data_IF_825314234491
#
_entry.id   IF_825314234491
#
_cell.length_a   1.000
_cell.length_b   1.000
_cell.length_c   1.000
_cell.angle_alpha   90.00
_cell.angle_beta   90.00
_cell.angle_gamma   90.00
#
_symmetry.space_group_name_H-M   'P 1'
#
loop_
_entity.id
_entity.type
_entity.pdbx_description
1 polymer ?
#
# COMPACT_ATOMS: atom_id res chain seq x y z
N UNK A 1 -20.06 23.36 -4.28
CA UNK A 1 -19.92 21.56 -3.81
C UNK A 1 -19.33 21.04 -5.04
N UNK A 2 -17.77 21.22 -4.74
CA UNK A 2 -16.41 21.06 -3.61
C UNK A 2 -16.22 19.56 -3.85
N UNK A 3 -15.29 19.80 -4.72
CA UNK A 3 -14.99 18.23 -4.95
C UNK A 3 -13.09 17.99 -4.63
N UNK A 4 -12.58 19.27 -3.99
CA UNK A 4 -11.20 19.11 -3.44
C UNK A 4 -10.85 17.94 -2.81
N UNK A 5 -10.68 17.14 -2.63
CA UNK A 5 -9.84 16.37 -1.54
C UNK A 5 -8.88 16.43 -1.82
N UNK A 6 -8.41 17.41 -0.96
CA UNK A 6 -6.68 18.08 -0.27
C UNK A 6 -5.92 16.90 -0.88
N UNK A 7 -5.43 16.70 -2.10
CA UNK A 7 -4.04 15.89 -2.45
C UNK A 7 -3.49 15.82 -1.24
N UNK A 8 -3.44 14.64 0.07
CA UNK A 8 -2.49 14.62 0.99
C UNK A 8 -1.01 13.87 0.40
N UNK A 9 -0.45 14.72 -0.23
CA UNK A 9 1.21 14.43 -0.99
C UNK A 9 1.80 13.53 0.55
N UNK A 10 1.59 12.37 0.78
CA UNK A 10 2.51 11.75 2.08
C UNK A 10 3.84 11.65 1.40
N UNK A 11 4.87 12.47 2.10
CA UNK A 11 5.74 13.12 1.39
C UNK A 11 7.26 11.87 2.11
N UNK A 12 7.02 10.48 1.46
CA UNK A 12 7.70 9.41 2.12
C UNK A 12 8.65 9.61 0.95
N UNK A 13 10.09 9.79 1.51
CA UNK A 13 11.23 9.80 1.19
C UNK A 13 12.26 8.76 1.24
N UNK A 14 13.11 8.15 0.08
CA UNK A 14 13.30 6.78 0.47
C UNK A 14 14.80 7.37 1.56
N UNK A 15 14.84 6.73 2.78
CA UNK A 15 16.30 7.39 3.49
C UNK A 15 17.67 6.30 2.36
N UNK A 16 17.38 5.54 1.90
CA UNK A 16 18.80 5.37 0.98
C UNK A 16 19.03 5.80 -0.27
N UNK A 17 18.03 6.93 -1.06
CA UNK A 17 18.04 7.44 -1.97
C UNK A 17 18.31 8.99 -1.91
N UNK A 18 17.20 9.61 -0.95
CA UNK A 18 16.89 10.44 -0.75
C UNK A 18 15.85 11.39 -1.86
N UNK A 19 15.26 9.69 -3.20
CA UNK A 19 14.32 10.51 -3.58
C UNK A 19 13.06 10.25 -3.19
N UNK A 20 11.79 10.78 -3.35
CA UNK A 20 10.77 10.59 -3.24
C UNK A 20 10.02 9.70 -3.95
N UNK A 21 9.50 8.52 -2.74
CA UNK A 21 8.23 7.50 -3.29
C UNK A 21 7.32 7.89 -3.97
N UNK A 22 6.98 6.92 -4.95
CA UNK A 22 5.72 6.85 -6.31
C UNK A 22 4.68 6.31 -5.49
N UNK A 23 3.39 6.06 -5.44
CA UNK A 23 2.56 4.77 -5.42
C UNK A 23 2.61 4.17 -6.69
N UNK A 24 3.13 2.88 -6.31
CA UNK A 24 3.06 1.94 -7.79
C UNK A 24 2.40 1.07 -7.70
N UNK A 25 2.26 -0.40 -8.17
CA UNK A 25 1.74 -1.31 -8.34
C UNK A 25 2.71 -2.26 -8.14
N UNK A 26 2.81 -2.77 -6.75
CA UNK A 26 3.24 -4.26 -6.43
C UNK A 26 2.94 -5.31 -5.63
N UNK A 27 3.26 -6.50 -6.65
CA UNK A 27 2.75 -7.78 -6.04
C UNK A 27 3.54 -8.20 -4.89
N UNK A 28 2.75 -7.52 -3.68
CA UNK A 28 3.19 -8.91 -2.45
C UNK A 28 2.73 -10.22 -2.09
N UNK A 29 3.74 -10.63 -1.90
CA UNK A 29 3.78 -12.28 -1.61
C UNK A 29 3.49 -12.45 0.35
N UNK A 30 2.48 -12.56 0.70
CA UNK A 30 2.01 -12.83 2.32
C UNK A 30 1.54 -14.35 2.06
N UNK A 31 2.09 -15.13 3.55
CA UNK A 31 1.73 -16.01 3.53
C UNK A 31 0.95 -17.43 2.32
N UNK A 32 1.92 -17.10 1.30
CA UNK A 32 1.63 -17.89 0.06
C UNK A 32 1.11 -17.64 -0.97
N UNK A 33 -0.07 -16.38 -0.53
CA UNK A 33 -0.54 -15.34 -1.36
C UNK A 33 -0.27 -14.55 -1.61
N UNK A 34 -0.17 -14.16 -3.43
CA UNK A 34 0.59 -13.06 -4.08
C UNK A 34 -0.41 -11.96 -4.31
N UNK A 35 -0.91 -10.39 -3.94
CA UNK A 35 -1.47 -9.96 -4.06
C UNK A 35 -0.86 -8.56 -4.49
N UNK A 36 -1.71 -8.39 -6.58
CA UNK A 36 -1.31 -6.91 -6.64
C UNK A 36 -1.95 -5.51 -5.82
N UNK A 37 -1.43 -4.93 -4.99
CA UNK A 37 -1.29 -3.89 -4.51
C UNK A 37 -0.58 -2.15 -4.69
N UNK A 38 -1.25 -0.79 -4.62
CA UNK A 38 -0.51 0.10 -4.95
C UNK A 38 -0.17 0.82 -3.64
N UNK A 39 1.16 0.71 -3.63
CA UNK A 39 2.57 0.89 -2.25
C UNK A 39 2.96 2.22 -3.08
N UNK A 40 3.64 2.80 -2.51
CA UNK A 40 4.77 3.85 -2.09
C UNK A 40 6.25 2.92 -2.48
N UNK A 41 6.62 2.75 -3.76
CA UNK A 41 7.88 2.33 -4.11
C UNK A 41 8.75 3.58 -4.41
N UNK A 42 10.12 3.04 -4.10
CA UNK A 42 11.68 3.96 -4.74
C UNK A 42 11.98 3.29 -6.21
N UNK A 43 11.72 4.27 -6.98
CA UNK A 43 11.98 3.89 -8.36
C UNK A 43 13.68 3.83 -8.92
N UNK A 44 14.49 4.04 -7.68
CA UNK A 44 15.69 3.86 -7.58
C UNK A 44 16.40 2.40 -7.18
N UNK A 45 16.09 2.30 -5.94
CA UNK A 45 16.64 1.19 -5.19
C UNK A 45 15.53 0.04 -5.16
N UNK A 46 14.27 0.30 -5.69
CA UNK A 46 13.39 -0.73 -5.47
C UNK A 46 12.25 -0.76 -4.04
N UNK A 47 12.82 0.17 -2.97
CA UNK A 47 12.29 -0.33 -1.63
C UNK A 47 10.95 0.31 -1.35
N UNK A 48 10.13 -0.61 -1.03
CA UNK A 48 8.43 -0.63 -1.02
C UNK A 48 8.50 -0.01 0.42
N UNK A 49 7.67 0.52 0.67
CA UNK A 49 6.73 1.05 2.05
C UNK A 49 5.54 0.48 2.14
N UNK A 50 5.37 -0.38 3.39
CA UNK A 50 4.46 -1.29 3.84
C UNK A 50 3.94 -0.48 4.81
N UNK A 51 2.89 -0.40 5.36
CA UNK A 51 2.03 0.54 6.27
C UNK A 51 2.06 -0.96 6.91
N UNK A 52 1.72 -0.79 8.66
CA UNK A 52 1.34 -1.47 9.44
C UNK A 52 0.45 -2.40 9.28
N UNK A 53 -0.42 -1.70 9.23
CA UNK A 53 -1.89 -1.61 8.71
C UNK A 53 -1.87 -3.54 7.81
N UNK A 54 -1.19 -3.31 6.72
CA UNK A 54 -0.64 -3.74 5.78
C UNK A 54 -0.03 -5.33 5.90
N UNK A 55 0.71 -5.40 6.70
CA UNK A 55 2.01 -5.92 7.50
C UNK A 55 1.37 -6.71 8.71
N UNK A 56 0.56 -6.28 9.28
CA UNK A 56 -0.14 -6.94 10.31
C UNK A 56 -0.97 -7.57 9.95
N UNK A 57 -1.07 -7.83 8.31
CA UNK A 57 -2.35 -8.64 7.81
C UNK A 57 -3.71 -8.36 8.49
N UNK A 58 -4.42 -7.52 7.46
CA UNK A 58 -5.51 -7.54 7.74
C UNK A 58 -6.32 -8.46 7.14
N UNK A 59 -6.67 -9.41 7.94
CA UNK A 59 -7.29 -10.75 7.33
C UNK A 59 -9.01 -10.23 7.72
N UNK A 60 -9.57 -9.26 7.09
CA UNK A 60 -10.78 -8.91 7.74
C UNK A 60 -12.03 -8.50 7.07
N UNK A 61 -11.33 -9.66 5.27
CA UNK A 61 -12.39 -8.61 4.20
C UNK A 61 -13.20 -10.53 3.41
N UNK A 62 -12.58 -10.99 4.60
CA UNK A 62 -12.91 -12.54 4.53
C UNK A 62 -14.46 -13.19 5.34
N UNK A 63 -14.47 -11.75 6.59
CA UNK A 63 -15.48 -12.55 7.07
C UNK A 63 -17.06 -11.93 7.01
N UNK A 64 -16.59 -10.92 6.22
CA UNK A 64 -18.16 -10.13 6.01
C UNK A 64 -18.95 -10.30 4.31
N UNK A 65 -18.33 -11.71 4.11
CA UNK A 65 -19.27 -11.92 2.97
C UNK A 65 -20.17 -13.52 2.81
N UNK A 66 -20.01 -14.16 4.11
CA UNK A 66 -21.00 -15.09 4.57
C UNK A 66 -21.80 -15.11 5.67
N UNK A 67 -22.77 -14.05 6.00
CA UNK A 67 -23.72 -13.58 6.70
C UNK A 67 -24.81 -13.24 5.80
N UNK A 68 -25.40 -13.59 4.57
CA UNK A 68 -26.51 -13.25 4.01
C UNK A 68 -26.91 -14.90 4.00
N UNK A 69 -27.81 -15.36 5.11
CA UNK A 69 -28.50 -16.29 5.16
C UNK A 69 -29.05 -16.72 6.50
#
# INVERSE_FOLDING_TARGET
>A
MSKEVTQQQLNIVCVKCGIKLTLGKVTLSYLGSSFPVELYKCSACGLVYIPEELANGKMQQVEAALEDK
#
